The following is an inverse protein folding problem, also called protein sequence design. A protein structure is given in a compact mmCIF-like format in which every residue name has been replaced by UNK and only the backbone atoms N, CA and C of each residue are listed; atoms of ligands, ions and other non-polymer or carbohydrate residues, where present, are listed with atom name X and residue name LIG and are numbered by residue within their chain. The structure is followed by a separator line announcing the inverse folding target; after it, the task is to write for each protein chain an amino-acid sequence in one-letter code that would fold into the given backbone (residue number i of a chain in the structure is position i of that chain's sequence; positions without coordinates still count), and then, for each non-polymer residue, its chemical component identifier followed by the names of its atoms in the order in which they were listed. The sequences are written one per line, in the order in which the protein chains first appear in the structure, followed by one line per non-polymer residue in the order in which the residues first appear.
data_IF_306238888020
#
_entry.id   IF_306238888020
#
_cell.length_a   1.000
_cell.length_b   1.000
_cell.length_c   1.000
_cell.angle_alpha   90.00
_cell.angle_beta   90.00
_cell.angle_gamma   90.00
#
_symmetry.space_group_name_H-M   'P 1'
#
loop_
_entity.id
_entity.type
_entity.pdbx_description
1 polymer ?
#
# COMPACT_ATOMS: atom_id res chain seq x y z
N UNK A 1 7.83 29.51 16.83
CA UNK A 1 7.74 28.04 16.00
C UNK A 1 8.55 27.06 16.54
N UNK A 2 8.50 26.03 16.93
CA UNK A 2 9.04 24.85 17.49
C UNK A 2 8.35 23.71 17.04
N UNK A 3 8.87 23.49 15.34
CA UNK A 3 8.36 22.11 14.85
C UNK A 3 9.64 20.80 16.20
N UNK A 4 8.84 20.38 16.80
CA UNK A 4 9.70 19.35 17.27
C UNK A 4 9.79 18.40 16.20
N UNK A 5 10.52 18.53 15.67
CA UNK A 5 11.05 17.10 14.82
C UNK A 5 10.94 16.05 15.76
N UNK A 6 9.88 15.08 15.65
CA UNK A 6 10.00 13.98 16.02
C UNK A 6 10.27 13.00 14.96
N UNK A 7 11.41 12.72 15.25
CA UNK A 7 12.05 11.85 14.31
C UNK A 7 12.46 10.51 15.02
N UNK A 8 10.94 10.14 14.90
CA UNK A 8 10.62 8.50 14.76
C UNK A 8 10.17 8.25 13.44
N UNK A 9 11.64 7.81 12.94
CA UNK A 9 11.34 7.19 11.76
C UNK A 9 10.71 5.74 12.61
N UNK A 10 9.59 5.28 12.89
CA UNK A 10 8.96 4.24 13.45
C UNK A 10 9.06 3.52 11.59
N UNK A 11 9.95 2.05 11.39
CA UNK A 11 10.26 1.09 10.63
C UNK A 11 8.64 0.70 11.71
N UNK A 12 7.73 0.50 11.01
CA UNK A 12 6.03 0.28 11.16
C UNK A 12 6.51 -0.95 10.08
N UNK A 13 6.71 -1.92 11.43
CA UNK A 13 6.46 -3.42 10.98
C UNK A 13 4.76 -3.42 10.83
N UNK A 14 4.55 -3.20 10.00
CA UNK A 14 2.38 -4.05 9.87
C UNK A 14 2.88 -5.05 9.51
N UNK A 15 2.69 -6.23 10.35
CA UNK A 15 2.52 -7.51 10.61
C UNK A 15 1.10 -7.79 10.49
N UNK A 16 0.31 -7.38 9.09
CA UNK A 16 -1.10 -7.39 9.45
C UNK A 16 -1.94 -8.70 9.63
N UNK A 17 -1.66 -9.66 9.86
CA UNK A 17 -2.38 -11.23 10.53
C UNK A 17 -2.05 -11.98 11.40
N UNK A 18 -0.84 -12.08 12.01
CA UNK A 18 -0.34 -12.14 13.50
C UNK A 18 0.95 -11.35 14.55
N UNK A 19 -0.42 -10.69 15.46
CA UNK A 19 -0.23 -10.29 16.63
C UNK A 19 -1.48 -8.97 17.12
N UNK A 20 -2.04 -9.28 18.45
CA UNK A 20 -2.73 -8.31 19.02
C UNK A 20 -2.33 -6.99 18.58
N UNK A 21 -4.27 -6.34 18.96
CA UNK A 21 -4.51 -4.89 19.04
C UNK A 21 -3.57 -4.25 19.28
N UNK A 22 -2.34 -3.81 18.45
CA UNK A 22 -2.14 -2.38 18.26
C UNK A 22 -2.89 -1.04 18.24
N UNK A 23 -3.79 -1.21 19.45
CA UNK A 23 -4.28 0.43 19.74
C UNK A 23 -3.95 1.31 18.93
N UNK A 24 -4.89 2.21 18.66
CA UNK A 24 -5.11 3.19 17.60
C UNK A 24 -4.49 3.34 16.63
N UNK A 25 -4.64 2.54 15.24
CA UNK A 25 -4.21 3.43 14.10
C UNK A 25 -5.56 2.34 12.97
N UNK A 26 -6.32 3.44 12.55
CA UNK A 26 -7.26 2.87 11.39
C UNK A 26 -6.35 2.31 10.28
N UNK A 27 -6.49 0.99 10.23
CA UNK A 27 -5.42 0.69 9.09
C UNK A 27 -5.61 1.14 7.55
N UNK A 28 -4.29 2.17 7.51
CA UNK A 28 -4.51 3.19 6.06
C UNK A 28 -4.65 2.62 4.73
N UNK A 29 -4.61 1.22 4.87
CA UNK A 29 -4.83 -0.36 3.84
C UNK A 29 -4.74 -1.44 4.51
N UNK A 30 -5.79 -1.84 3.64
CA UNK A 30 -6.04 -3.44 3.78
C UNK A 30 -5.79 -4.45 2.71
N UNK A 31 -4.90 -5.62 3.08
CA UNK A 31 -5.17 -6.62 2.03
C UNK A 31 -5.91 -7.76 1.89
N UNK A 32 -6.71 -7.95 1.17
CA UNK A 32 -7.80 -9.20 0.96
C UNK A 32 -7.61 -10.04 0.27
N UNK A 33 -8.07 -11.20 -0.26
CA UNK A 33 -8.27 -12.26 -1.41
C UNK A 33 -9.23 -11.73 -2.59
N UNK A 34 -9.11 -12.73 -3.58
CA UNK A 34 -10.54 -12.46 -4.75
C UNK A 34 -11.61 -12.26 -4.43
N UNK A 35 -11.68 -12.84 -3.47
CA UNK A 35 -13.47 -13.26 -2.15
C UNK A 35 -13.48 -12.08 -1.11
N UNK A 36 -12.58 -11.16 -0.86
CA UNK A 36 -12.90 -9.84 0.04
C UNK A 36 -12.37 -10.51 1.48
N UNK A 37 -11.84 -11.70 1.43
CA UNK A 37 -11.52 -12.21 2.55
C UNK A 37 -10.11 -11.39 3.03
N UNK A 38 -9.53 -10.68 4.35
CA UNK A 38 -8.52 -10.40 5.00
C UNK A 38 -7.74 -11.71 4.71
N UNK A 39 -6.56 -11.21 4.22
CA UNK A 39 -5.39 -12.38 4.52
C UNK A 39 -4.02 -11.50 5.00
N UNK A 40 -3.08 -12.50 5.34
CA UNK A 40 -1.84 -12.32 5.76
C UNK A 40 -0.94 -11.78 4.87
N UNK A 41 -0.51 -10.16 5.59
CA UNK A 41 0.64 -9.34 5.19
C UNK A 41 1.32 -9.08 5.83
N UNK A 42 2.84 -8.56 5.28
CA UNK A 42 3.71 -8.03 5.90
C UNK A 42 4.24 -6.62 5.17
N UNK A 43 3.88 -5.90 6.16
CA UNK A 43 4.32 -4.45 5.21
C UNK A 43 5.26 -3.78 6.00
N UNK A 44 6.45 -3.21 5.43
CA UNK A 44 7.86 -3.31 6.27
C UNK A 44 8.45 -1.59 5.30
N UNK A 45 8.34 -0.41 5.89
CA UNK A 45 9.03 0.56 5.44
C UNK A 45 10.38 1.05 5.86
N UNK A 46 10.93 1.31 4.44
CA UNK A 46 12.64 1.23 4.42
C UNK A 46 12.89 1.86 3.33
N UNK A 47 13.62 3.56 3.87
CA UNK A 47 14.22 4.11 2.60
C UNK A 47 13.22 4.69 2.02
N UNK A 48 12.29 5.27 2.55
CA UNK A 48 11.23 5.85 1.46
C UNK A 48 10.19 5.02 0.92
N UNK A 49 10.22 3.58 0.69
CA UNK A 49 9.71 2.44 0.28
C UNK A 49 9.12 2.03 1.29
N UNK A 50 7.44 1.88 0.95
CA UNK A 50 6.69 0.76 1.78
C UNK A 50 6.47 -0.77 1.05
N UNK A 51 7.72 -1.41 1.45
CA UNK A 51 7.24 -3.17 0.65
C UNK A 51 5.76 -3.76 1.54
N UNK A 52 5.22 -3.86 0.92
CA UNK A 52 4.09 -5.08 1.43
C UNK A 52 3.86 -6.31 0.24
N UNK A 53 4.40 -7.17 1.62
CA UNK A 53 4.55 -8.76 1.23
C UNK A 53 3.67 -9.28 1.40
N UNK A 54 2.89 -10.57 0.00
CA UNK A 54 1.66 -11.24 0.74
C UNK A 54 1.98 -12.50 0.17
N UNK A 55 1.70 -13.58 1.23
CA UNK A 55 2.05 -14.64 0.19
C UNK A 55 0.85 -15.58 0.01
N UNK A 56 0.57 -14.90 -1.32
CA UNK A 56 -0.80 -15.43 -2.24
C UNK A 56 -0.75 -14.48 -3.59
N UNK A 57 -0.81 -15.50 -4.52
CA UNK A 57 -0.69 -15.27 -5.99
C UNK A 57 -1.59 -14.37 -6.17
N UNK A 58 -3.25 -14.22 -5.81
CA UNK A 58 -3.72 -13.24 -6.01
C UNK A 58 -3.92 -12.12 -4.86
N UNK A 59 -4.02 -10.82 -4.88
CA UNK A 59 -4.21 -10.21 -3.37
C UNK A 59 -4.89 -8.54 -4.27
N UNK A 60 -5.62 -7.88 -3.38
CA UNK A 60 -6.22 -6.27 -3.28
C UNK A 60 -5.47 -5.44 -2.08
N UNK A 61 -5.34 -4.86 -2.59
CA UNK A 61 -4.65 -3.57 -1.34
C UNK A 61 -5.64 -2.69 -1.80
N UNK A 62 -7.02 -2.37 -0.78
CA UNK A 62 -8.03 -1.80 -0.19
C UNK A 62 -6.97 -0.49 0.53
N UNK A 63 -7.20 1.04 0.36
CA UNK A 63 -7.05 1.68 0.79
C UNK A 63 -7.48 3.54 1.14
N UNK A 64 -6.96 4.43 1.63
CA UNK A 64 -7.34 5.57 1.54
C UNK A 64 -6.84 6.50 1.09
N UNK A 65 -6.34 7.51 -0.01
CA UNK A 65 -5.67 8.22 -0.41
C UNK A 65 -4.94 9.44 0.35
N UNK A 66 -5.90 9.71 1.59
CA UNK A 66 -5.75 10.46 2.47
C UNK A 66 -4.65 9.71 3.89
N UNK A 67 -4.16 8.29 3.08
CA UNK A 67 -3.04 7.71 3.93
C UNK A 67 -2.37 7.68 2.96
N UNK A 68 -2.36 7.82 2.01
CA UNK A 68 -1.32 7.75 0.79
C UNK A 68 -0.30 9.01 1.39
N UNK A 69 -1.40 10.39 1.09
CA UNK A 69 -0.72 11.77 1.92
C UNK A 69 0.51 10.92 3.25
N UNK A 70 -0.17 10.20 4.01
CA UNK A 70 0.13 10.20 5.59
C UNK A 70 1.33 9.32 5.33
N UNK A 71 1.42 8.42 4.53
CA UNK A 71 2.69 7.70 4.17
C UNK A 71 3.39 8.59 3.64
N UNK A 72 3.44 9.48 2.33
CA UNK A 72 4.46 10.69 2.08
C UNK A 72 4.64 11.45 2.92
N UNK A 73 3.72 12.10 3.92
CA UNK A 73 4.68 13.25 4.99
C UNK A 73 4.98 12.27 5.78
N UNK A 74 5.26 10.83 6.14
CA UNK A 74 6.44 9.82 6.95
C UNK A 74 7.15 9.41 5.97
N UNK A 75 7.65 10.33 4.75
CA UNK A 75 8.77 10.43 3.69
C UNK A 75 8.70 8.86 2.75
N UNK A 76 7.42 8.06 2.63
CA UNK A 76 7.29 7.36 1.70
C UNK A 76 7.18 7.68 0.43
N UNK A 77 7.95 7.36 -0.56
CA UNK A 77 8.03 7.88 -2.06
C UNK A 77 7.19 6.77 -2.60
N UNK A 78 7.22 5.71 -2.50
CA UNK A 78 6.31 4.46 -3.48
C UNK A 78 6.29 3.34 -2.50
N UNK A 79 5.53 2.41 -3.17
CA UNK A 79 4.91 1.68 -2.51
C UNK A 79 5.36 0.41 -3.50
N UNK A 80 5.87 -0.64 -2.59
CA UNK A 80 6.19 -1.98 -3.44
C UNK A 80 5.40 -3.20 -3.13
N UNK A 81 4.53 -3.69 -3.96
CA UNK A 81 3.56 -4.57 -3.16
C UNK A 81 3.83 -6.07 -4.20
N UNK A 82 4.31 -6.77 -3.40
CA UNK A 82 4.71 -8.15 -3.60
C UNK A 82 3.83 -9.00 -3.11
N UNK A 83 3.24 -10.32 -4.75
CA UNK A 83 3.10 -11.11 -4.00
C UNK A 83 3.70 -12.31 -4.46
N UNK A 84 3.11 -13.82 -4.68
CA UNK A 84 4.02 -14.95 -4.59
C UNK A 84 4.85 -14.67 -5.96
N UNK A 85 4.19 -14.27 -7.08
CA UNK A 85 4.47 -14.62 -8.41
C UNK A 85 4.80 -13.57 -8.72
N UNK A 86 4.41 -12.43 -8.39
CA UNK A 86 4.93 -10.64 -8.91
C UNK A 86 4.89 -9.87 -8.08
N UNK A 87 5.55 -8.58 -8.20
CA UNK A 87 6.40 -7.51 -7.97
C UNK A 87 5.64 -6.65 -8.52
N UNK A 88 5.05 -5.45 -7.66
CA UNK A 88 4.55 -3.89 -8.45
C UNK A 88 4.86 -2.87 -7.54
N UNK A 89 5.86 -2.13 -8.53
CA UNK A 89 5.86 -0.52 -7.85
C UNK A 89 5.33 0.38 -7.90
N UNK A 90 4.84 1.37 -7.09
CA UNK A 90 3.81 2.63 -7.26
C UNK A 90 4.27 3.54 -6.34
N UNK A 91 4.17 4.48 -7.26
CA UNK A 91 4.95 6.04 -6.35
C UNK A 91 3.64 6.99 -6.35
N UNK A 92 3.53 7.03 -4.61
CA UNK A 92 2.95 7.81 -4.32
C UNK A 92 2.02 8.85 -4.91
N UNK A 93 3.12 9.71 -5.49
CA UNK A 93 2.77 11.19 -6.24
C UNK A 93 1.57 11.07 -7.45
N UNK A 94 2.05 9.82 -8.33
CA UNK A 94 1.43 9.33 -9.22
C UNK A 94 -0.53 8.60 -8.54
N UNK A 95 -0.21 8.19 -7.18
CA UNK A 95 -1.49 7.54 -7.02
C UNK A 95 -2.50 8.71 -6.27
N UNK A 96 -1.39 9.56 -5.84
CA UNK A 96 -2.56 11.27 -5.37
C UNK A 96 -2.52 11.66 -6.78
N UNK A 97 -2.17 11.74 -7.85
CA UNK A 97 -2.28 12.69 -9.55
C UNK A 97 -3.64 11.39 -10.13
N UNK A 98 -3.81 10.65 -10.14
CA UNK A 98 -4.82 9.74 -10.74
C UNK A 98 -6.12 9.43 -9.89
N UNK A 99 -6.34 9.81 -8.40
CA UNK A 99 -7.32 9.94 -7.82
C UNK A 99 -7.36 11.26 -6.79
N UNK A 100 -8.34 12.13 -6.43
CA UNK A 100 -8.58 12.92 -5.26
C UNK A 100 -7.94 12.08 -3.56
N UNK A 101 -7.51 13.19 -3.19
CA UNK A 101 -7.10 12.54 -1.67
C UNK A 101 -8.04 12.26 -0.33
N UNK A 102 -9.46 12.57 -0.59
CA UNK A 102 -10.47 12.03 -0.35
C UNK A 102 -10.89 10.28 -0.29
N UNK A 103 -10.36 9.84 -1.55
CA UNK A 103 -11.17 8.49 -2.50
C UNK A 103 -10.63 7.31 -1.82
N UNK A 104 -11.15 5.87 -1.96
CA UNK A 104 -10.18 4.83 -2.03
C UNK A 104 -9.98 4.82 -3.21
N UNK A 105 -8.55 3.80 -2.71
CA UNK A 105 -7.96 3.55 -4.08
C UNK A 105 -7.79 2.15 -3.45
N UNK A 106 -7.82 1.30 -4.45
CA UNK A 106 -7.97 -0.36 -4.89
C UNK A 106 -6.92 -0.71 -5.51
N UNK A 107 -6.01 -1.79 -5.39
CA UNK A 107 -4.27 -2.00 -5.90
C UNK A 107 -5.27 -3.78 -6.12
N UNK A 108 -5.38 -4.32 -6.99
CA UNK A 108 -5.05 -5.41 -7.73
C UNK A 108 -4.18 -6.17 -8.24
N UNK A 109 -4.14 -6.96 -7.69
CA UNK A 109 -2.83 -7.74 -8.33
C UNK A 109 -3.37 -9.42 -8.76
N UNK A 110 -3.24 -9.68 -9.55
CA UNK A 110 -3.95 -11.12 -10.53
C UNK A 110 -2.92 -12.12 -10.55
N UNK A 111 -1.34 -11.67 -9.88
CA UNK A 111 -0.32 -12.45 -10.04
C UNK A 111 0.43 -12.75 -11.41
N UNK A 112 -0.75 -11.78 -12.08
CA UNK A 112 -0.42 -11.76 -13.51
C UNK A 112 0.35 -10.36 -14.24
N UNK A 113 -0.84 -9.47 -13.69
CA UNK A 113 -0.80 -7.62 -13.81
C UNK A 113 -1.44 -7.54 -12.61
N UNK A 114 -0.68 -6.32 -12.44
CA UNK A 114 -1.60 -5.33 -11.66
C UNK A 114 -2.58 -4.13 -11.81
N UNK A 115 -3.52 -3.67 -10.99
CA UNK A 115 -4.27 -3.16 -11.57
C UNK A 115 -4.68 -2.05 -10.40
N UNK A 116 -4.61 -0.82 -10.82
CA UNK A 116 -4.72 -0.10 -9.82
C UNK A 116 -6.40 0.89 -9.83
N UNK A 117 -6.79 0.95 -9.52
CA UNK A 117 -8.58 1.78 -9.36
C UNK A 117 -8.51 2.70 -8.29
N UNK A 118 -8.63 3.82 -8.43
CA UNK A 118 -8.89 5.28 -7.50
C UNK A 118 -10.01 5.93 -7.82
N UNK A 119 -11.10 6.37 -6.77
CA UNK A 119 -11.90 6.52 -6.79
C UNK A 119 -13.21 6.41 -8.44
N UNK A 120 -13.16 5.06 -8.17
CA UNK A 120 -14.00 4.08 -9.40
C UNK A 120 -13.26 4.04 -10.84
N UNK A 121 -12.52 5.46 -10.72
CA UNK A 121 -11.50 4.89 -11.86
C UNK A 121 -10.43 3.90 -12.16
N UNK A 122 -10.08 2.80 -12.80
CA UNK A 122 -9.44 1.89 -13.12
C UNK A 122 -8.45 2.67 -14.27
N UNK A 123 -7.05 2.84 -13.28
CA UNK A 123 -6.04 3.41 -14.11
C UNK A 123 -4.95 1.83 -14.39
N UNK A 124 -4.83 1.97 -16.15
CA UNK A 124 -3.59 0.78 -16.42
C UNK A 124 -2.61 1.00 -15.83
N UNK A 125 -1.99 0.17 -14.82
CA UNK A 125 -0.18 0.62 -14.83
C UNK A 125 0.45 -0.43 -14.86
N UNK A 126 -0.27 -1.60 -16.15
CA UNK A 126 0.71 -2.42 -16.46
C UNK A 126 2.44 -2.35 -16.84
N UNK A 127 2.29 -0.48 -17.39
CA UNK A 127 3.60 -0.11 -17.76
C UNK A 127 4.92 0.02 -16.37
N UNK A 128 3.83 0.03 -15.38
CA UNK A 128 4.82 0.36 -14.15
C UNK A 128 5.15 -1.37 -13.57
N UNK A 129 4.86 -2.67 -13.95
CA UNK A 129 5.18 -3.96 -13.83
C UNK A 129 6.73 -4.19 -14.31
N UNK A 130 7.09 -4.38 -13.11
CA UNK A 130 8.97 -4.87 -12.98
C UNK A 130 8.72 -6.27 -12.87
N UNK A 131 8.51 -6.56 -13.89
CA UNK A 131 8.64 -8.68 -13.61
C UNK A 131 10.45 -9.17 -13.37
N UNK A 132 10.04 -9.68 -11.95
CA UNK A 132 10.74 -10.05 -11.89
C UNK A 132 11.85 -11.17 -12.35
#
# INVERSE_FOLDING_TARGET
MRYDQCGAINTILDVGSRLKKSKLVNPLYRVTDKDGKDIAYTAEQKDGVLTVTVDADFAVLTGKLSGIGTLKAQGVEKIVFVTKDATSAFRLADLLEKGAAGETYKLTHDGKTAAFTAGGQQTDISDILVKA
#
